data_IF_062557843740
#
_entry.id   IF_062557843740
#
_cell.length_a   1.000
_cell.length_b   1.000
_cell.length_c   1.000
_cell.angle_alpha   90.00
_cell.angle_beta   90.00
_cell.angle_gamma   90.00
#
_symmetry.space_group_name_H-M   'P 1'
#
loop_
_entity.id
_entity.type
_entity.pdbx_description
1 polymer ?
#
# COMPACT_ATOMS: atom_id res chain seq x y z
N UNK A 1 -61.37 8.08 -25.41
CA UNK A 1 -60.50 8.96 -24.18
C UNK A 1 -60.02 8.35 -23.06
N UNK A 2 -59.95 7.29 -22.63
CA UNK A 2 -59.32 6.59 -21.68
C UNK A 2 -58.29 5.81 -22.07
N UNK A 3 -57.54 5.79 -22.97
CA UNK A 3 -56.91 5.07 -23.95
C UNK A 3 -55.36 6.12 -24.25
N UNK A 4 -55.57 7.24 -24.62
CA UNK A 4 -54.53 8.02 -24.66
C UNK A 4 -53.97 8.34 -23.14
N UNK A 5 -54.10 8.33 -22.18
CA UNK A 5 -53.41 8.60 -20.85
C UNK A 5 -53.02 7.44 -20.66
N UNK A 6 -53.09 6.34 -20.68
CA UNK A 6 -52.39 4.95 -20.63
C UNK A 6 -50.48 5.02 -21.05
N UNK A 7 -50.83 5.70 -22.77
CA UNK A 7 -49.81 5.61 -23.65
C UNK A 7 -48.87 6.60 -23.07
N UNK A 8 -48.94 7.79 -22.11
CA UNK A 8 -48.19 8.86 -21.42
C UNK A 8 -47.56 8.32 -20.29
N UNK A 9 -48.60 7.48 -19.65
CA UNK A 9 -47.96 6.98 -18.64
C UNK A 9 -47.06 5.77 -19.18
N UNK A 10 -46.69 5.14 -20.10
CA UNK A 10 -45.71 4.06 -20.49
C UNK A 10 -44.42 4.89 -21.30
N UNK A 11 -44.43 6.04 -21.59
CA UNK A 11 -43.17 6.84 -22.00
C UNK A 11 -42.68 7.42 -20.94
N UNK A 12 -43.20 7.66 -19.95
CA UNK A 12 -42.67 8.57 -18.62
C UNK A 12 -41.85 7.45 -17.84
N UNK A 13 -42.19 6.56 -18.16
CA UNK A 13 -41.29 5.23 -16.93
C UNK A 13 -40.23 4.78 -17.47
N UNK A 14 -39.58 5.22 -18.86
CA UNK A 14 -38.71 4.15 -19.86
C UNK A 14 -37.17 5.37 -19.72
N UNK A 15 -37.05 6.29 -18.79
CA UNK A 15 -36.12 7.40 -19.19
C UNK A 15 -35.48 7.47 -17.51
N UNK A 16 -35.49 6.51 -16.77
CA UNK A 16 -34.63 6.77 -15.55
C UNK A 16 -34.11 5.63 -14.98
N UNK A 17 -32.93 4.84 -16.47
CA UNK A 17 -31.96 3.73 -15.79
C UNK A 17 -30.63 4.08 -16.52
N UNK A 18 -30.54 5.22 -16.46
CA UNK A 18 -29.08 6.23 -17.10
C UNK A 18 -28.20 6.25 -16.39
N UNK A 19 -28.68 6.67 -14.98
CA UNK A 19 -28.44 7.29 -14.27
C UNK A 19 -27.34 7.15 -12.99
N UNK A 20 -26.87 5.76 -13.02
CA UNK A 20 -25.96 5.28 -11.91
C UNK A 20 -24.81 4.25 -12.25
N UNK A 21 -24.53 5.06 -13.42
CA UNK A 21 -22.93 4.52 -13.60
C UNK A 21 -22.09 6.04 -13.61
N UNK A 22 -21.85 6.09 -12.66
CA UNK A 22 -20.94 7.10 -12.34
C UNK A 22 -19.31 6.61 -12.54
N UNK A 23 -18.59 6.52 -13.08
CA UNK A 23 -16.99 5.77 -13.53
C UNK A 23 -16.63 7.06 -12.79
N UNK A 24 -16.78 7.38 -11.69
CA UNK A 24 -15.58 8.08 -11.10
C UNK A 24 -14.15 6.62 -11.08
N UNK A 25 -13.13 7.71 -12.20
CA UNK A 25 -12.59 6.76 -12.57
C UNK A 25 -11.13 6.92 -11.51
N UNK A 26 -10.37 6.03 -11.01
CA UNK A 26 -9.71 5.89 -10.36
C UNK A 26 -8.43 7.39 -10.87
N UNK A 27 -8.23 8.00 -9.82
CA UNK A 27 -7.08 8.93 -10.40
C UNK A 27 -5.72 8.19 -10.91
N UNK A 28 -5.24 8.60 -12.01
CA UNK A 28 -3.70 8.61 -12.93
C UNK A 28 -4.04 6.72 -13.65
N UNK A 29 -5.34 6.33 -13.89
CA UNK A 29 -5.57 4.81 -14.48
C UNK A 29 -5.91 5.67 -15.77
N UNK A 30 -6.47 6.71 -16.13
CA UNK A 30 -6.92 7.02 -17.40
C UNK A 30 -5.97 7.88 -18.47
N UNK A 31 -4.96 7.47 -19.67
CA UNK A 31 -4.42 8.51 -20.13
C UNK A 31 -5.16 9.79 -21.12
N UNK A 32 -4.83 10.82 -21.03
CA UNK A 32 -5.34 11.73 -21.59
C UNK A 32 -4.39 12.90 -22.18
N UNK A 33 -5.54 13.35 -23.63
CA UNK A 33 -4.28 14.24 -24.59
C UNK A 33 -5.00 15.44 -24.45
N UNK A 34 -6.87 15.56 -24.04
CA UNK A 34 -7.33 16.58 -23.53
C UNK A 34 -7.86 16.87 -22.22
N UNK A 35 -8.95 17.24 -21.75
CA UNK A 35 -9.81 17.51 -20.75
C UNK A 35 -11.11 17.25 -20.83
N UNK A 36 -11.41 16.69 -21.85
CA UNK A 36 -12.88 16.26 -22.67
C UNK A 36 -12.66 14.60 -22.80
N UNK A 37 -11.52 13.74 -22.59
CA UNK A 37 -11.24 12.88 -22.12
C UNK A 37 -11.16 12.55 -20.63
N UNK A 38 -11.33 12.96 -19.75
CA UNK A 38 -12.02 12.73 -18.76
C UNK A 38 -13.06 12.58 -17.85
N UNK A 39 -13.61 11.72 -17.14
CA UNK A 39 -14.12 11.93 -16.22
C UNK A 39 -15.09 12.08 -14.78
N UNK A 40 -16.09 12.69 -14.59
CA UNK A 40 -16.35 12.58 -12.82
C UNK A 40 -15.69 13.74 -12.41
N UNK A 41 -15.61 14.69 -13.62
CA UNK A 41 -14.81 16.03 -13.02
C UNK A 41 -13.69 16.33 -12.86
N UNK A 42 -12.92 15.53 -13.37
CA UNK A 42 -11.13 15.51 -13.59
C UNK A 42 -10.87 16.21 -14.40
N UNK A 43 -9.69 16.48 -14.39
CA UNK A 43 -8.85 17.56 -15.51
C UNK A 43 -7.40 16.89 -15.88
N UNK A 44 -7.21 16.87 -17.65
CA UNK A 44 -5.95 16.12 -17.71
C UNK A 44 -4.98 17.16 -17.48
N UNK A 45 -3.95 16.70 -16.25
CA UNK A 45 -3.21 16.98 -15.93
C UNK A 45 -1.51 17.08 -17.15
N UNK A 46 -0.79 17.83 -16.57
CA UNK A 46 0.39 17.99 -17.33
C UNK A 46 1.43 16.83 -18.05
N UNK A 47 1.18 15.47 -16.74
CA UNK A 47 1.89 14.21 -17.07
C UNK A 47 0.81 13.15 -18.26
N UNK A 48 -0.51 13.94 -18.91
CA UNK A 48 -1.34 13.09 -19.46
C UNK A 48 -2.19 12.35 -18.80
N UNK A 49 -2.72 12.48 -17.54
CA UNK A 49 -3.64 11.53 -16.96
C UNK A 49 -4.81 12.47 -16.44
N UNK A 50 -5.34 11.95 -16.43
CA UNK A 50 -7.49 12.27 -15.60
C UNK A 50 -6.81 11.83 -14.20
N UNK A 51 -7.09 13.20 -13.37
CA UNK A 51 -7.15 13.01 -11.89
C UNK A 51 -8.15 14.53 -11.59
N UNK A 52 -8.61 14.52 -9.56
CA UNK A 52 -8.93 15.48 -9.50
C UNK A 52 -8.14 16.76 -9.40
N UNK A 53 -8.35 17.99 -9.06
CA UNK A 53 -7.85 19.35 -9.57
C UNK A 53 -6.74 19.39 -7.88
N UNK A 54 -5.27 18.94 -8.15
CA UNK A 54 -4.51 19.32 -7.51
C UNK A 54 -3.68 17.45 -7.14
N UNK A 55 -4.51 17.02 -8.15
CA UNK A 55 -3.67 14.90 -8.37
C UNK A 55 -2.70 15.17 -9.41
N UNK A 56 -1.52 14.85 -8.85
CA UNK A 56 -0.18 14.61 -9.80
C UNK A 56 0.12 13.46 -10.29
N UNK A 57 -0.45 13.26 -11.01
CA UNK A 57 -0.01 11.34 -11.98
C UNK A 57 1.32 11.56 -12.60
N UNK A 58 2.19 10.31 -13.00
CA UNK A 58 3.44 10.42 -13.68
C UNK A 58 4.45 10.80 -12.47
N UNK A 59 5.73 9.82 -12.59
CA UNK A 59 6.89 9.10 -11.96
C UNK A 59 5.93 8.78 -10.27
N UNK A 60 4.97 7.61 -10.42
CA UNK A 60 5.00 6.74 -9.16
C UNK A 60 4.20 7.23 -7.82
N UNK A 61 3.77 8.57 -7.93
CA UNK A 61 3.34 9.20 -6.76
C UNK A 61 1.96 8.74 -6.43
N UNK A 62 1.25 8.25 -6.86
CA UNK A 62 -0.03 7.82 -6.25
C UNK A 62 0.19 7.40 -4.84
N UNK A 63 1.21 7.34 -4.21
CA UNK A 63 1.48 6.83 -3.16
C UNK A 63 2.48 7.59 -2.91
N UNK A 64 2.31 9.20 -2.04
CA UNK A 64 3.16 10.11 -1.65
C UNK A 64 3.18 9.35 -0.29
N UNK A 65 4.26 7.79 -0.13
CA UNK A 65 4.50 7.37 0.74
C UNK A 65 5.44 5.81 0.39
N UNK A 66 5.23 5.50 -1.02
CA UNK A 66 5.97 4.66 -1.46
C UNK A 66 7.30 4.67 -1.66
N UNK A 67 8.51 4.97 -0.84
CA UNK A 67 9.41 4.45 -1.10
C UNK A 67 9.88 3.76 -0.19
N UNK A 68 9.62 1.89 -0.40
CA UNK A 68 9.83 1.01 -0.11
C UNK A 68 11.09 1.14 -0.10
N UNK A 69 12.00 0.11 0.92
CA UNK A 69 13.26 -0.25 0.55
C UNK A 69 13.34 -1.73 1.13
N UNK A 70 14.21 -2.76 0.92
CA UNK A 70 14.30 -3.97 1.21
C UNK A 70 15.28 -4.48 2.05
N UNK A 71 14.53 -4.72 3.50
CA UNK A 71 15.26 -5.14 4.42
C UNK A 71 14.96 -6.44 4.70
N UNK A 72 16.05 -7.12 4.71
CA UNK A 72 16.96 -8.83 5.09
C UNK A 72 17.10 -8.69 6.47
N UNK A 73 15.73 -9.68 6.86
CA UNK A 73 15.65 -10.05 8.41
C UNK A 73 16.32 -11.80 8.52
N UNK A 74 17.10 -11.50 9.27
CA UNK A 74 17.69 -13.03 9.56
C UNK A 74 17.30 -13.61 11.02
N UNK A 75 16.47 -14.67 11.08
CA UNK A 75 16.44 -15.44 12.32
C UNK A 75 17.32 -16.92 12.45
N UNK A 76 18.16 -16.62 13.59
CA UNK A 76 18.85 -17.99 14.07
C UNK A 76 18.08 -18.21 15.14
N UNK A 77 17.67 -19.65 15.47
CA UNK A 77 16.95 -20.39 16.49
C UNK A 77 15.75 -20.28 16.45
N UNK A 78 14.50 -20.73 17.48
CA UNK A 78 13.90 -21.19 17.20
C UNK A 78 12.51 -19.17 17.99
N UNK A 79 13.06 -18.40 17.38
CA UNK A 79 12.20 -16.74 17.40
C UNK A 79 11.52 -16.58 16.05
N UNK A 80 10.73 -15.22 16.55
CA UNK A 80 10.39 -14.58 15.47
C UNK A 80 11.08 -12.97 15.87
N UNK A 81 10.65 -12.29 14.63
CA UNK A 81 10.95 -10.60 14.68
C UNK A 81 9.76 -9.77 13.81
N UNK A 82 9.08 -9.42 14.72
CA UNK A 82 7.98 -8.71 13.96
C UNK A 82 8.66 -7.35 13.94
N UNK A 83 8.14 -6.81 12.80
CA UNK A 83 8.66 -5.35 11.74
C UNK A 83 7.57 -4.43 11.87
N UNK A 84 7.45 -3.53 12.73
CA UNK A 84 6.13 -2.83 12.95
C UNK A 84 5.79 -1.70 11.70
N UNK A 85 4.81 -1.79 11.30
CA UNK A 85 4.27 -1.61 9.93
C UNK A 85 4.19 -2.21 8.89
N UNK A 86 5.12 -3.47 8.85
CA UNK A 86 4.89 -4.44 7.79
C UNK A 86 5.03 -5.90 8.37
N UNK A 87 6.12 -6.72 7.45
CA UNK A 87 5.32 -8.15 8.06
C UNK A 87 6.36 -9.05 9.10
N UNK A 88 6.63 -9.75 9.32
CA UNK A 88 7.19 -10.90 10.44
C UNK A 88 7.71 -11.69 9.80
N UNK A 89 8.74 -12.07 10.48
CA UNK A 89 10.16 -13.07 10.02
C UNK A 89 10.29 -13.92 11.21
N UNK A 90 9.86 -15.62 10.75
CA UNK A 90 10.49 -16.37 11.59
C UNK A 90 9.37 -17.29 12.61
N UNK A 91 10.09 -17.95 13.33
CA UNK A 91 8.75 -18.89 13.92
C UNK A 91 9.46 -20.30 14.86
N UNK A 92 9.02 -21.15 13.93
CA UNK A 92 9.36 -22.38 14.87
C UNK A 92 11.12 -22.81 14.27
N UNK A 93 11.62 -22.37 13.63
CA UNK A 93 13.27 -21.93 13.65
C UNK A 93 13.70 -21.06 12.37
N UNK A 94 15.06 -21.29 12.33
CA UNK A 94 16.32 -20.52 11.46
C UNK A 94 14.92 -20.06 9.88
N UNK A 95 15.12 -18.80 9.64
CA UNK A 95 14.26 -17.96 8.87
C UNK A 95 15.20 -16.77 8.01
N UNK A 96 14.96 -16.77 6.59
CA UNK A 96 15.80 -15.48 6.07
C UNK A 96 14.57 -14.73 5.33
N UNK A 97 14.22 -13.53 5.30
CA UNK A 97 12.94 -12.93 4.68
C UNK A 97 13.80 -11.70 3.66
N UNK A 98 12.89 -11.35 3.23
CA UNK A 98 12.66 -10.39 2.20
C UNK A 98 11.88 -9.73 2.88
N UNK A 99 11.80 -8.22 3.31
CA UNK A 99 10.78 -7.78 3.72
C UNK A 99 10.92 -6.19 3.06
N UNK A 100 9.55 -5.82 2.55
CA UNK A 100 9.99 -4.34 1.84
C UNK A 100 9.34 -3.41 2.83
N UNK A 101 9.81 -2.66 3.45
CA UNK A 101 9.86 -1.51 4.67
C UNK A 101 9.38 -0.01 3.60
N UNK A 102 8.95 1.25 4.87
CA UNK A 102 9.21 2.36 4.10
C UNK A 102 10.63 2.80 4.57
N UNK A 103 11.28 3.88 3.41
CA UNK A 103 12.47 4.72 3.91
C UNK A 103 12.61 5.39 5.40
N UNK A 104 13.52 5.25 6.25
CA UNK A 104 13.36 5.59 7.53
C UNK A 104 13.10 5.10 8.30
N UNK A 105 12.95 5.42 9.86
CA UNK A 105 12.93 4.77 10.87
C UNK A 105 11.59 3.45 11.21
N UNK A 106 12.57 2.53 11.24
CA UNK A 106 11.89 1.01 11.34
C UNK A 106 12.47 0.52 12.92
N UNK A 107 10.80 0.33 13.59
CA UNK A 107 11.15 -0.70 14.72
C UNK A 107 11.03 -2.43 14.18
N UNK A 108 11.76 -2.49 15.09
CA UNK A 108 11.74 -4.20 15.24
C UNK A 108 11.66 -4.95 16.30
N UNK A 109 10.66 -5.93 16.72
CA UNK A 109 10.64 -6.34 18.19
C UNK A 109 10.84 -8.02 17.95
N UNK A 110 12.20 -8.34 18.59
CA UNK A 110 12.24 -9.62 18.63
C UNK A 110 11.21 -10.68 19.56
N UNK A 111 10.79 -11.56 19.39
CA UNK A 111 9.82 -12.33 19.82
C UNK A 111 10.58 -13.89 20.42
N UNK A 112 10.03 -14.62 21.69
CA UNK A 112 10.20 -15.95 21.41
C UNK A 112 9.18 -16.53 21.08
N UNK A 113 9.66 -18.00 20.21
CA UNK A 113 8.38 -18.83 20.01
C UNK A 113 9.22 -20.21 20.51
N UNK A 114 9.76 -20.04 20.98
CA UNK A 114 10.56 -21.17 21.84
C UNK A 114 12.02 -21.69 22.15
N UNK A 115 12.99 -20.52 21.87
CA UNK A 115 13.57 -20.46 22.58
C UNK A 115 14.06 -18.51 22.79
N UNK A 116 14.66 -18.49 23.84
CA UNK A 116 14.95 -17.00 24.24
C UNK A 116 15.58 -15.80 23.33
N UNK A 117 15.16 -15.03 23.42
CA UNK A 117 15.77 -13.66 22.11
C UNK A 117 17.52 -13.47 23.11
N UNK A 118 18.60 -13.93 22.35
CA UNK A 118 20.28 -14.01 23.25
C UNK A 118 20.36 -12.51 22.64
N UNK A 119 20.65 -11.73 21.47
CA UNK A 119 20.50 -10.98 21.01
C UNK A 119 20.46 -10.58 18.91
N UNK A 120 20.60 -9.42 19.08
CA UNK A 120 21.02 -8.56 17.50
C UNK A 120 22.08 -9.53 16.92
N UNK A 121 22.29 -10.14 15.88
CA UNK A 121 23.76 -10.74 15.09
C UNK A 121 24.05 -9.20 14.39
N UNK A 122 23.06 -8.09 13.33
CA UNK A 122 23.38 -7.13 12.27
C UNK A 122 22.43 -6.13 12.48
N UNK A 123 22.61 -5.25 12.22
CA UNK A 123 21.93 -3.91 12.04
C UNK A 123 21.46 -3.43 13.57
N UNK A 124 21.51 -4.05 14.40
CA UNK A 124 20.88 -3.60 15.91
C UNK A 124 22.04 -3.78 16.84
N UNK A 125 22.34 -2.92 17.47
CA UNK A 125 23.74 -2.96 18.55
C UNK A 125 23.17 -2.95 19.90
N UNK A 126 21.82 -2.43 19.89
CA UNK A 126 21.22 -2.72 21.82
C UNK A 126 20.95 -4.35 22.22
N UNK A 127 21.33 -4.13 23.54
CA UNK A 127 20.94 -5.13 24.58
C UNK A 127 19.65 -5.88 24.07
N UNK A 128 18.69 -4.63 24.11
CA UNK A 128 16.82 -5.35 24.07
C UNK A 128 16.62 -5.87 22.94
N UNK A 129 15.33 -6.69 23.01
CA UNK A 129 14.52 -7.35 22.14
C UNK A 129 13.86 -6.14 21.26
N UNK A 130 13.98 -4.86 21.96
CA UNK A 130 13.64 -4.14 20.84
C UNK A 130 14.62 -3.28 19.80
N UNK A 131 14.49 -2.97 18.74
CA UNK A 131 15.54 -2.77 17.79
C UNK A 131 14.45 -1.17 17.05
N UNK A 132 15.45 -0.23 17.08
CA UNK A 132 14.79 1.11 16.19
C UNK A 132 16.62 0.85 14.92
N UNK A 133 16.01 1.01 13.75
CA UNK A 133 17.25 1.06 12.63
C UNK A 133 16.38 2.39 11.58
N UNK A 134 17.05 3.05 10.72
CA UNK A 134 17.13 3.92 9.61
C UNK A 134 17.57 3.03 8.50
N UNK A 135 16.38 2.66 7.77
CA UNK A 135 16.20 2.24 6.44
C UNK A 135 16.52 2.97 5.39
N UNK A 136 17.45 3.31 4.91
CA UNK A 136 17.38 4.52 3.82
C UNK A 136 17.89 3.56 2.55
N UNK A 137 18.58 2.38 2.84
CA UNK A 137 18.82 1.96 1.30
C UNK A 137 18.82 0.11 1.96
N UNK A 138 18.80 -0.69 1.06
CA UNK A 138 18.87 -2.15 1.01
C UNK A 138 19.99 -2.73 2.11
N UNK A 139 19.40 -3.52 3.59
CA UNK A 139 19.84 -3.68 4.77
C UNK A 139 20.20 -4.84 5.14
N UNK A 140 20.61 -5.63 6.28
CA UNK A 140 20.15 -6.55 6.85
C UNK A 140 20.25 -6.50 8.50
N UNK A 141 19.02 -6.76 9.19
CA UNK A 141 18.90 -7.25 10.90
C UNK A 141 18.74 -8.54 10.78
N UNK A 142 19.98 -9.00 11.60
CA UNK A 142 19.96 -10.33 12.32
C UNK A 142 19.39 -10.54 13.92
N UNK A 143 18.67 -11.49 14.28
CA UNK A 143 18.50 -11.63 15.57
C UNK A 143 19.02 -13.57 15.89
N UNK A 144 19.40 -13.58 16.89
CA UNK A 144 19.45 -14.87 17.46
C UNK A 144 18.99 -15.44 18.58
N UNK A 145 18.35 -16.19 18.35
CA UNK A 145 17.51 -16.76 19.77
C UNK A 145 18.16 -18.40 20.33
N UNK A 146 18.04 -18.41 21.02
CA UNK A 146 18.98 -19.98 21.75
C UNK A 146 18.46 -20.50 23.28
#
# INVERSE_FOLDING_TARGET
MRTLTRLHQVLLVLAILSGCYAPEVRDCTVSCSSPDECAGGQVCNAQGYCADEGITCGNSAVDAGDTRVMLRVQVMGKGRVDVIGASSCGGAGPSDCMIPVPKGPVTLNAVSTGDDFDRWTAGCTTGSSTCSVTVDAPMTVGARFE
#
